data_IF_806757325320
#
_entry.id   IF_806757325320
#
_cell.length_a   1.000
_cell.length_b   1.000
_cell.length_c   1.000
_cell.angle_alpha   90.00
_cell.angle_beta   90.00
_cell.angle_gamma   90.00
#
_symmetry.space_group_name_H-M   'P 1'
#
loop_
_entity.id
_entity.type
_entity.pdbx_description
1 polymer ?
#
# COMPACT_ATOMS: atom_id res chain seq x y z
N UNK A 1 -8.54 18.35 -19.38
CA UNK A 1 -7.36 18.43 -18.82
C UNK A 1 -7.80 18.25 -16.95
N UNK A 2 -9.16 18.57 -16.73
CA UNK A 2 -9.92 18.39 -15.45
C UNK A 2 -9.92 17.05 -15.16
N UNK A 3 -10.68 16.07 -16.14
CA UNK A 3 -10.45 14.41 -15.84
C UNK A 3 -9.23 13.73 -15.23
N UNK A 4 -8.31 14.19 -16.13
CA UNK A 4 -6.72 13.54 -15.44
C UNK A 4 -6.70 13.87 -14.11
N UNK A 5 -6.90 15.55 -13.76
CA UNK A 5 -6.71 16.02 -12.50
C UNK A 5 -7.37 15.27 -11.38
N UNK A 6 -8.99 14.58 -11.55
CA UNK A 6 -9.52 13.97 -10.93
C UNK A 6 -9.21 12.36 -10.63
N UNK A 7 -8.88 12.04 -11.66
CA UNK A 7 -7.99 10.97 -11.79
C UNK A 7 -7.24 10.45 -10.66
N UNK A 8 -6.59 11.63 -10.91
CA UNK A 8 -5.08 11.46 -9.99
C UNK A 8 -5.46 11.64 -8.21
N UNK A 9 -6.70 12.58 -8.06
CA UNK A 9 -6.70 12.68 -6.63
C UNK A 9 -7.91 11.46 -6.12
N UNK A 10 -8.44 10.60 -7.00
CA UNK A 10 -9.10 9.21 -6.64
C UNK A 10 -8.07 8.24 -6.46
N UNK A 11 -7.03 8.40 -7.66
CA UNK A 11 -5.68 7.66 -6.86
C UNK A 11 -4.94 7.48 -5.76
N UNK A 12 -4.81 8.85 -5.49
CA UNK A 12 -4.14 9.09 -4.17
C UNK A 12 -4.85 9.05 -3.16
N UNK A 13 -6.01 9.53 -3.03
CA UNK A 13 -7.04 9.28 -1.99
C UNK A 13 -7.43 7.63 -1.60
N UNK A 14 -7.68 6.82 -2.82
CA UNK A 14 -6.94 5.15 -2.70
C UNK A 14 -6.39 4.35 -2.64
N UNK A 15 -5.22 5.41 -2.63
CA UNK A 15 -3.73 4.68 -2.03
C UNK A 15 -3.39 4.99 -1.33
N UNK A 16 -3.89 6.35 -0.37
CA UNK A 16 -3.60 6.46 0.83
C UNK A 16 -4.20 6.06 2.02
N UNK A 17 -5.63 5.58 1.48
CA UNK A 17 -6.56 4.51 2.17
C UNK A 17 -6.27 3.00 2.32
N UNK A 18 -5.53 2.59 1.12
CA UNK A 18 -4.95 1.12 1.13
C UNK A 18 -4.13 1.32 1.96
N UNK A 19 -2.96 1.96 1.80
CA UNK A 19 -1.51 1.84 2.57
C UNK A 19 -2.17 1.99 4.06
N UNK A 20 -2.85 2.82 4.27
CA UNK A 20 -3.28 3.15 6.06
C UNK A 20 -3.88 1.49 6.68
N UNK A 21 -4.72 1.04 5.80
CA UNK A 21 -5.47 0.15 5.88
C UNK A 21 -4.71 -1.40 6.19
N UNK A 22 -3.72 -1.40 4.96
CA UNK A 22 -2.74 -2.16 5.09
C UNK A 22 -1.58 -2.14 5.70
N UNK A 23 -0.97 -1.32 6.41
CA UNK A 23 -0.24 -1.20 8.13
C UNK A 23 -1.24 -1.50 8.92
N UNK A 24 -2.03 -0.98 8.90
CA UNK A 24 -2.85 -1.49 10.32
C UNK A 24 -3.69 -3.17 10.50
N UNK A 25 -3.29 -3.40 9.09
CA UNK A 25 -4.02 -5.00 8.64
C UNK A 25 -2.42 -5.76 9.40
N UNK A 26 -1.61 -5.61 9.06
CA UNK A 26 -0.35 -6.21 9.15
C UNK A 26 -0.08 -5.78 10.87
N UNK A 27 -0.47 -4.60 11.35
CA UNK A 27 -0.11 -4.63 13.01
C UNK A 27 -1.10 -5.78 13.84
N UNK A 28 -2.54 -5.35 13.26
CA UNK A 28 -3.60 -6.32 13.53
C UNK A 28 -3.12 -8.22 13.77
N UNK A 29 -2.40 -8.69 12.54
CA UNK A 29 -2.36 -9.82 12.28
C UNK A 29 -1.23 -10.21 12.83
N UNK A 30 0.16 -9.44 12.58
CA UNK A 30 1.24 -9.56 13.32
C UNK A 30 1.91 -8.92 14.77
N UNK A 31 1.32 -7.79 15.20
CA UNK A 31 1.13 -7.27 16.60
C UNK A 31 0.65 -7.79 17.59
N UNK A 32 -0.54 -8.57 17.26
CA UNK A 32 -1.55 -9.29 18.08
C UNK A 32 -0.78 -10.26 18.44
N UNK A 33 0.25 -10.89 18.11
CA UNK A 33 1.11 -12.19 19.31
C UNK A 33 2.15 -11.27 19.97
N UNK A 34 2.39 -10.20 20.15
CA UNK A 34 3.53 -9.52 21.02
C UNK A 34 2.63 -9.13 22.48
N UNK A 35 2.92 -10.08 23.21
CA UNK A 35 2.29 -9.90 24.54
C UNK A 35 2.64 -9.28 25.56
N UNK A 36 3.94 -8.63 25.48
CA UNK A 36 4.61 -7.95 25.93
C UNK A 36 3.88 -6.36 26.66
N UNK A 37 4.25 -5.82 27.94
CA UNK A 37 3.42 -4.77 28.49
C UNK A 37 3.88 -3.14 27.63
N UNK A 38 4.91 -3.65 26.82
CA UNK A 38 5.98 -2.60 25.83
C UNK A 38 5.57 -2.59 24.68
N UNK A 39 4.77 -3.31 24.14
CA UNK A 39 4.22 -3.04 22.47
C UNK A 39 2.80 -1.68 22.69
N UNK A 40 3.31 -0.78 22.35
CA UNK A 40 2.50 0.55 22.52
C UNK A 40 1.28 -0.20 20.75
N UNK A 41 -0.20 -0.36 21.33
CA UNK A 41 -1.17 -0.57 20.19
C UNK A 41 -1.88 0.63 19.81
N UNK A 42 -0.99 0.93 18.94
CA UNK A 42 -1.92 2.22 17.75
C UNK A 42 -3.34 2.38 17.88
N UNK A 43 -3.43 0.80 17.50
CA UNK A 43 -5.13 0.45 17.07
C UNK A 43 -5.61 1.43 15.65
N UNK A 44 -6.91 1.63 15.84
CA UNK A 44 -7.23 2.36 14.48
C UNK A 44 -6.53 3.65 13.98
N UNK A 45 -5.70 4.43 14.91
CA UNK A 45 -4.88 5.41 14.80
C UNK A 45 -3.72 5.40 14.09
N UNK A 46 -3.48 3.90 13.65
CA UNK A 46 -2.39 3.23 12.55
C UNK A 46 -3.00 3.54 11.18
N UNK A 47 -4.11 3.48 11.25
CA UNK A 47 -4.67 4.03 9.86
C UNK A 47 -4.43 5.02 9.20
N UNK A 48 -4.77 6.43 10.66
CA UNK A 48 -4.07 7.70 9.92
C UNK A 48 -2.88 7.61 9.55
N UNK A 49 -1.88 7.18 10.35
CA UNK A 49 -0.49 7.67 10.35
C UNK A 49 0.28 7.03 9.09
N UNK A 50 -0.81 5.52 8.52
CA UNK A 50 0.03 5.22 7.56
C UNK A 50 -0.61 5.73 6.43
N UNK A 51 -1.89 6.26 6.26
CA UNK A 51 -2.82 7.22 5.38
C UNK A 51 -1.74 8.17 4.91
N UNK A 52 -1.29 9.30 6.16
CA UNK A 52 0.01 10.16 5.84
C UNK A 52 1.14 9.91 5.31
N UNK A 53 2.01 8.41 5.38
CA UNK A 53 2.92 7.78 5.00
C UNK A 53 2.71 7.42 3.36
N UNK A 54 1.48 6.84 3.38
CA UNK A 54 1.19 6.59 1.71
C UNK A 54 0.84 7.62 1.31
N UNK A 55 0.57 8.50 1.56
CA UNK A 55 0.25 9.75 0.70
C UNK A 55 1.56 10.33 0.54
N UNK A 56 2.25 10.23 1.08
CA UNK A 56 4.16 10.77 0.82
C UNK A 56 4.79 9.74 -0.33
N UNK A 57 4.69 8.59 -0.18
CA UNK A 57 5.15 7.79 -0.75
C UNK A 57 4.38 7.67 -2.11
N UNK A 58 2.73 7.84 -1.65
CA UNK A 58 2.02 8.11 -3.49
C UNK A 58 2.96 9.47 -4.15
N UNK A 59 2.97 10.62 -3.75
CA UNK A 59 3.67 11.87 -4.76
C UNK A 59 5.07 10.94 -4.94
N UNK A 60 5.75 10.05 -4.61
CA UNK A 60 7.16 9.84 -4.44
C UNK A 60 7.01 8.87 -5.50
N UNK A 61 6.82 7.78 -5.53
CA UNK A 61 6.87 6.38 -5.99
C UNK A 61 5.53 6.21 -6.69
N UNK A 62 4.11 6.37 -6.52
CA UNK A 62 3.03 5.38 -6.86
C UNK A 62 2.32 6.94 -8.06
N UNK A 63 2.52 7.97 -8.14
CA UNK A 63 2.22 8.60 -9.02
C UNK A 63 3.71 8.67 -10.46
N UNK A 64 4.59 9.16 -10.26
CA UNK A 64 5.01 8.84 -11.24
C UNK A 64 5.47 7.02 -12.29
N UNK A 65 4.78 6.37 -11.26
CA UNK A 65 4.76 5.43 -11.53
C UNK A 65 3.65 4.87 -12.81
N UNK A 66 2.51 5.53 -12.34
CA UNK A 66 1.22 5.74 -12.80
C UNK A 66 1.23 5.95 -14.01
N UNK A 67 1.99 7.39 -13.81
CA UNK A 67 2.35 7.95 -15.32
C UNK A 67 3.48 7.24 -16.62
N UNK A 68 4.24 6.60 -15.59
CA UNK A 68 5.09 5.78 -16.71
C UNK A 68 4.08 4.47 -16.95
N UNK A 69 3.21 3.99 -16.32
CA UNK A 69 2.62 2.70 -16.86
C UNK A 69 1.27 3.48 -17.80
N UNK A 70 0.70 4.43 -18.10
CA UNK A 70 -0.25 4.72 -18.64
C UNK A 70 0.78 5.61 -20.10
N UNK A 71 1.75 5.52 -20.20
CA UNK A 71 2.48 6.09 -21.22
C UNK A 71 2.75 5.23 -21.76
N UNK A 72 3.60 3.88 -21.46
CA UNK A 72 4.41 2.72 -22.23
C UNK A 72 3.15 1.38 -21.82
N UNK A 73 2.55 1.36 -20.67
CA UNK A 73 1.85 -0.24 -20.94
C UNK A 73 0.79 -0.22 -19.77
N UNK A 74 -0.06 0.39 -20.91
CA UNK A 74 -1.86 0.44 -20.52
C UNK A 74 -2.54 -1.06 -20.39
N UNK A 75 -1.71 -1.92 -20.29
CA UNK A 75 -2.35 -3.27 -19.93
C UNK A 75 -2.84 -3.70 -18.82
N UNK A 76 -3.85 -4.09 -18.42
CA UNK A 76 -4.24 -4.33 -16.91
C UNK A 76 -3.47 -5.18 -16.21
N UNK A 77 -2.88 -6.58 -17.55
CA UNK A 77 -2.05 -7.72 -16.78
C UNK A 77 -0.79 -6.89 -16.39
N UNK A 78 0.02 -6.19 -17.18
CA UNK A 78 1.48 -5.44 -17.26
C UNK A 78 1.14 -4.50 -15.45
N UNK A 79 0.11 -3.66 -15.05
CA UNK A 79 0.06 -2.84 -13.67
C UNK A 79 -0.07 -3.93 -12.83
N UNK A 80 -1.11 -5.11 -12.94
CA UNK A 80 -1.17 -5.75 -11.51
C UNK A 80 0.34 -6.16 -11.40
N UNK A 81 1.10 -6.90 -11.92
CA UNK A 81 2.43 -7.23 -11.83
C UNK A 81 3.18 -6.53 -11.33
N UNK A 82 3.45 -5.15 -12.06
CA UNK A 82 4.42 -4.23 -11.33
C UNK A 82 4.19 -3.60 -10.09
N UNK A 83 3.08 -3.28 -9.89
CA UNK A 83 2.24 -2.59 -8.51
C UNK A 83 2.45 -3.66 -7.64
N UNK A 84 2.36 -5.06 -7.95
CA UNK A 84 2.41 -6.11 -7.16
C UNK A 84 3.88 -6.46 -6.41
N UNK A 85 5.14 -6.30 -7.32
CA UNK A 85 6.08 -6.08 -7.31
C UNK A 85 6.60 -4.84 -6.09
N UNK A 86 6.23 -3.78 -6.29
CA UNK A 86 5.95 -2.47 -5.69
C UNK A 86 5.94 -2.56 -4.46
N UNK A 87 4.00 -3.07 -3.96
CA UNK A 87 3.80 -3.88 -2.70
C UNK A 87 4.36 -4.85 -2.32
N UNK A 88 5.31 -5.77 -2.76
CA UNK A 88 5.96 -6.43 -2.04
C UNK A 88 7.39 -6.05 -1.62
N UNK A 89 8.01 -4.78 -1.98
CA UNK A 89 8.68 -4.03 -1.68
C UNK A 89 8.50 -3.36 -0.09
N UNK A 90 7.18 -2.22 -0.21
CA UNK A 90 6.51 -1.70 0.89
C UNK A 90 6.24 -2.83 1.66
N UNK A 91 5.63 -3.77 1.28
CA UNK A 91 5.48 -4.86 2.47
C UNK A 91 6.69 -4.75 3.03
N UNK A 92 7.70 -5.33 2.85
CA UNK A 92 9.26 -5.70 3.59
C UNK A 92 9.54 -4.46 4.01
N UNK A 93 9.33 -2.73 3.49
CA UNK A 93 9.60 -1.73 4.32
C UNK A 93 8.86 -1.16 5.67
N UNK A 94 7.64 -1.97 5.57
CA UNK A 94 6.53 -1.49 6.55
C UNK A 94 6.93 -2.40 7.87
N UNK A 95 6.79 -3.96 7.68
CA UNK A 95 7.03 -4.55 8.56
C UNK A 95 8.97 -4.46 9.32
N UNK A 96 9.53 -3.72 8.39
CA UNK A 96 11.09 -3.71 8.97
C UNK A 96 10.97 -2.09 9.79
N UNK A 97 9.54 -1.42 9.66
CA UNK A 97 9.35 -0.47 10.39
C UNK A 97 8.40 -0.41 11.59
N UNK A 98 8.09 -0.99 11.53
CA UNK A 98 6.72 -1.31 12.54
C UNK A 98 7.43 -2.73 13.51
N UNK A 99 8.11 -3.52 13.21
CA UNK A 99 8.45 -4.68 14.09
C UNK A 99 10.45 -4.45 14.33
N UNK A 100 10.85 -4.26 15.49
CA UNK A 100 12.20 -4.19 15.60
C UNK A 100 12.62 -5.65 15.89
N UNK A 101 13.94 -5.86 15.28
CA UNK A 101 14.40 -7.45 14.77
C UNK A 101 14.65 -8.50 16.35
N UNK A 102 14.62 -7.79 17.55
CA UNK A 102 14.61 -8.79 18.62
C UNK A 102 13.11 -9.17 18.94
N UNK A 103 12.27 -8.21 18.72
CA UNK A 103 10.31 -8.78 18.42
C UNK A 103 10.16 -9.51 17.32
N UNK A 104 10.71 -9.74 16.29
CA UNK A 104 10.72 -10.77 15.33
C UNK A 104 11.03 -11.60 15.66
N UNK A 105 12.63 -12.21 16.39
CA UNK A 105 12.80 -13.46 17.25
C UNK A 105 11.86 -13.94 18.01
N UNK A 106 11.74 -13.16 19.12
CA UNK A 106 11.08 -13.38 20.45
C UNK A 106 9.16 -14.22 19.74
N UNK A 107 8.91 -13.30 18.99
CA UNK A 107 7.42 -13.45 18.81
C UNK A 107 7.21 -14.20 17.60
N UNK A 108 8.07 -14.99 16.90
CA UNK A 108 8.46 -15.29 15.65
C UNK A 108 7.23 -14.65 14.62
N UNK A 109 7.52 -13.06 14.45
CA UNK A 109 6.61 -12.14 13.59
C UNK A 109 6.90 -12.81 11.92
N UNK A 110 6.14 -12.78 11.55
CA UNK A 110 6.43 -12.94 9.80
C UNK A 110 6.50 -12.17 9.31
N UNK A 111 7.56 -11.71 7.80
CA UNK A 111 7.77 -10.56 7.30
C UNK A 111 6.71 -11.49 5.98
N UNK A 112 6.79 -12.13 5.05
CA UNK A 112 5.96 -12.75 4.84
C UNK A 112 4.14 -12.24 4.67
N UNK A 113 3.66 -12.61 5.89
CA UNK A 113 2.35 -11.46 5.84
C UNK A 113 2.30 -10.39 5.74
N UNK A 114 2.80 -8.97 6.06
CA UNK A 114 3.18 -8.23 5.59
C UNK A 114 3.36 -7.79 3.64
N UNK A 115 4.24 -8.52 3.30
CA UNK A 115 4.37 -8.73 2.06
C UNK A 115 3.40 -9.00 1.19
N UNK A 116 2.66 -10.47 1.76
CA UNK A 116 1.19 -10.41 0.77
C UNK A 116 -0.39 -9.61 0.93
N UNK A 117 -0.18 -8.76 2.14
CA UNK A 117 -0.90 -7.73 2.47
C UNK A 117 -0.57 -7.02 1.27
N UNK A 118 0.71 -5.88 1.18
CA UNK A 118 1.29 -5.02 0.33
C UNK A 118 0.91 -5.76 -1.44
N UNK A 119 1.32 -7.11 -1.75
CA UNK A 119 0.71 -7.41 -2.53
C UNK A 119 -0.53 -7.45 -3.35
N UNK A 120 -1.41 -7.56 -2.19
CA UNK A 120 -2.59 -7.50 -2.66
C UNK A 120 -3.33 -6.03 -2.60
N UNK A 121 -2.93 -5.08 -1.84
CA UNK A 121 -3.14 -3.69 -1.94
C UNK A 121 -2.39 -3.38 -3.23
N UNK A 122 -1.39 -3.97 -3.60
CA UNK A 122 -0.74 -2.93 -5.63
C UNK A 122 -1.66 -3.64 -6.76
N UNK A 123 -2.58 -4.97 -6.29
CA UNK A 123 -3.56 -5.39 -6.75
C UNK A 123 -4.69 -4.74 -7.21
N UNK A 124 -5.51 -4.39 -5.75
CA UNK A 124 -6.61 -3.58 -5.76
C UNK A 124 -6.01 -2.13 -6.86
N UNK A 125 -5.05 -1.65 -6.42
CA UNK A 125 -4.61 -0.43 -6.50
C UNK A 125 -4.10 -0.68 -8.32
N UNK A 126 -4.11 -1.31 -8.99
CA UNK A 126 -3.78 -1.63 -10.44
C UNK A 126 -5.46 -1.78 -11.04
N UNK A 127 -6.19 -2.38 -10.43
CA UNK A 127 -7.75 -2.55 -10.57
C UNK A 127 -8.14 -1.24 -10.24
N UNK A 128 -8.08 -0.41 -9.51
CA UNK A 128 -8.31 1.24 -9.43
C UNK A 128 -8.33 1.87 -10.28
N UNK A 129 -7.26 2.21 -11.17
CA UNK A 129 -6.25 2.23 -11.96
C UNK A 129 -6.73 2.53 -13.30
N UNK A 130 -7.53 0.87 -13.64
CA UNK A 130 -7.79 0.39 -14.71
C UNK A 130 -9.19 1.31 -14.97
N UNK A 131 -9.97 0.87 -13.67
CA UNK A 131 -11.16 1.34 -13.85
C UNK A 131 -11.09 2.63 -13.68
N UNK A 132 -10.77 3.46 -13.03
CA UNK A 132 -10.59 5.38 -13.53
C UNK A 132 -9.91 5.67 -14.55
N UNK A 133 -9.18 5.15 -15.75
CA UNK A 133 -8.82 5.27 -16.73
C UNK A 133 -9.78 5.12 -17.80
N UNK A 134 -10.69 3.84 -17.49
CA UNK A 134 -11.49 3.78 -18.29
C UNK A 134 -12.66 4.61 -18.40
N UNK A 135 -13.39 4.65 -17.48
CA UNK A 135 -14.14 5.22 -16.69
C UNK A 135 -14.24 7.09 -17.37
N UNK A 136 -12.77 7.68 -17.28
CA UNK A 136 -12.76 8.86 -17.23
C UNK A 136 -11.89 9.69 -18.55
N UNK A 137 -11.39 8.67 -18.85
CA UNK A 137 -9.92 9.01 -20.38
C UNK A 137 -10.98 8.51 -21.77
N UNK A 138 -11.33 7.59 -21.89
CA UNK A 138 -11.74 6.57 -22.98
C UNK A 138 -13.34 6.70 -23.15
N UNK A 139 -14.21 7.38 -22.20
CA UNK A 139 -15.55 7.59 -22.36
C UNK A 139 -15.38 9.34 -22.13
#
# INVERSE_FOLDING_TARGET
>A
MQLKTIRYWILFGSFSILFGFGTWLVELIEGSKITTSEHIDFGIFLIFYGCIGGSFLFGVIMLPLTIIMERFFNKLVIKMIVYSIVGYYFGKFVFGVNFHGEHVQIYHLTEVTSILIFMGIGLLYAWIDRCSYHKLILN
#
